data_IF_396077436271
#
_entry.id   IF_396077436271
#
_cell.length_a   1.000
_cell.length_b   1.000
_cell.length_c   1.000
_cell.angle_alpha   90.00
_cell.angle_beta   90.00
_cell.angle_gamma   90.00
#
_symmetry.space_group_name_H-M   'P 1'
#
loop_
_entity.id
_entity.type
_entity.pdbx_description
1 polymer ?
#
# COMPACT_ATOMS: atom_id res chain seq x y z
N UNK A 1 -5.88 -17.95 25.53
CA UNK A 1 -4.35 -17.95 24.72
C UNK A 1 -3.71 -17.10 24.84
N UNK A 2 -2.25 -17.29 25.22
CA UNK A 2 -1.24 -16.13 25.24
C UNK A 2 -0.43 -15.42 24.49
N UNK A 3 -1.88 -14.06 24.19
CA UNK A 3 -1.27 -13.50 23.12
C UNK A 3 -0.30 -13.03 22.97
N UNK A 4 0.80 -12.81 23.70
CA UNK A 4 2.05 -11.94 23.87
C UNK A 4 3.41 -13.70 23.85
N UNK A 5 3.04 -14.86 23.13
CA UNK A 5 3.63 -15.67 22.86
C UNK A 5 4.80 -15.78 21.66
N UNK A 6 5.52 -15.86 21.54
CA UNK A 6 5.91 -16.08 20.00
C UNK A 6 5.19 -16.58 18.83
N UNK A 7 4.99 -17.54 19.23
CA UNK A 7 4.04 -18.75 17.76
C UNK A 7 2.85 -17.10 18.02
N UNK A 8 2.23 -16.56 18.56
CA UNK A 8 0.96 -15.67 18.32
C UNK A 8 1.68 -14.70 17.58
N UNK A 9 2.64 -14.23 18.23
CA UNK A 9 3.28 -12.66 16.84
C UNK A 9 3.66 -13.58 15.38
N UNK A 10 4.39 -14.60 15.40
CA UNK A 10 4.58 -14.71 14.10
C UNK A 10 3.40 -15.28 13.15
N UNK A 11 2.16 -15.76 13.98
CA UNK A 11 1.15 -16.15 13.24
C UNK A 11 0.28 -14.56 12.49
N UNK A 12 0.04 -13.87 13.98
CA UNK A 12 -0.19 -12.23 13.51
C UNK A 12 0.67 -11.22 11.90
N UNK A 13 1.98 -11.59 12.28
CA UNK A 13 2.83 -11.26 11.22
C UNK A 13 2.81 -11.85 9.23
N UNK A 14 2.93 -13.07 9.71
CA UNK A 14 1.79 -13.66 8.53
C UNK A 14 0.32 -13.34 8.56
N UNK A 15 -0.60 -13.40 8.99
CA UNK A 15 -1.62 -12.80 9.02
C UNK A 15 -1.31 -11.64 8.13
N UNK A 16 -1.26 -10.47 9.00
CA UNK A 16 -1.24 -9.03 8.05
C UNK A 16 -0.41 -9.03 6.82
N UNK A 17 0.88 -10.15 6.17
CA UNK A 17 1.42 -9.58 5.44
C UNK A 17 0.18 -10.55 4.42
N UNK A 18 -0.45 -11.59 4.76
CA UNK A 18 -1.42 -12.45 3.53
C UNK A 18 -2.80 -11.16 3.48
N UNK A 19 -3.49 -10.54 4.80
CA UNK A 19 -4.38 -9.30 4.53
C UNK A 19 -4.14 -7.98 3.34
N UNK A 20 -2.94 -7.81 3.68
CA UNK A 20 -2.03 -6.49 3.11
C UNK A 20 -1.78 -7.23 1.30
N UNK A 21 -0.95 -7.86 1.37
CA UNK A 21 -0.95 -8.52 0.03
C UNK A 21 -2.57 -8.61 -0.58
N UNK A 22 -3.18 -9.39 -0.03
CA UNK A 22 -4.82 -9.25 -0.83
C UNK A 22 -5.44 -7.84 -0.70
N UNK A 23 -5.41 -6.64 -0.48
CA UNK A 23 -6.15 -5.82 -0.28
C UNK A 23 -4.99 -5.02 -1.36
N UNK A 24 -3.81 -5.00 -1.64
CA UNK A 24 -3.00 -4.72 -2.43
C UNK A 24 -3.51 -4.93 -3.96
N UNK A 25 -3.84 -6.18 -4.06
CA UNK A 25 -4.06 -7.14 -5.40
C UNK A 25 -5.73 -6.36 -6.02
N UNK A 26 -6.69 -5.85 -4.87
CA UNK A 26 -7.87 -5.44 -4.92
C UNK A 26 -7.77 -4.32 -5.64
N UNK A 27 -7.02 -3.45 -4.82
CA UNK A 27 -6.63 -2.03 -4.89
C UNK A 27 -5.85 -1.84 -6.61
N UNK A 28 -5.28 -2.67 -7.02
CA UNK A 28 -3.91 -1.94 -7.84
C UNK A 28 -5.17 -1.82 -9.21
N UNK A 29 -6.15 -2.78 -9.60
CA UNK A 29 -6.77 -2.43 -10.70
C UNK A 29 -7.59 -0.93 -11.01
N UNK A 30 -7.51 -0.26 -9.91
CA UNK A 30 -8.24 0.87 -9.65
C UNK A 30 -7.46 2.04 -10.24
N UNK A 31 -6.26 1.78 -10.51
CA UNK A 31 -5.77 3.05 -10.73
C UNK A 31 -5.13 2.55 -11.97
N UNK A 32 -4.25 4.20 -12.77
CA UNK A 32 -3.93 4.02 -13.98
C UNK A 32 -2.51 3.70 -13.77
N UNK A 33 -1.68 2.56 -14.61
CA UNK A 33 -0.39 2.13 -14.58
C UNK A 33 0.63 3.06 -13.72
N UNK A 34 0.67 4.18 -14.35
CA UNK A 34 1.64 5.56 -13.51
C UNK A 34 1.45 5.57 -12.40
N UNK A 35 0.29 5.68 -11.93
CA UNK A 35 -0.25 6.31 -10.64
C UNK A 35 0.15 4.76 -9.99
N UNK A 36 -0.36 4.06 -9.70
CA UNK A 36 0.28 2.82 -9.53
C UNK A 36 1.89 2.53 -8.98
N UNK A 37 2.66 2.90 -10.15
CA UNK A 37 4.20 2.95 -10.26
C UNK A 37 4.54 3.86 -9.48
N UNK A 38 3.93 5.37 -9.25
CA UNK A 38 4.53 6.29 -8.61
C UNK A 38 4.46 5.65 -7.02
N UNK A 39 3.35 4.94 -6.45
CA UNK A 39 3.00 4.93 -5.04
C UNK A 39 3.85 3.22 -4.67
N UNK A 40 4.28 2.55 -5.67
CA UNK A 40 4.86 1.77 -5.43
C UNK A 40 6.20 1.65 -5.00
N UNK A 41 6.85 2.57 -6.13
CA UNK A 41 8.51 3.08 -5.94
C UNK A 41 8.77 4.19 -4.77
N UNK A 42 7.60 4.78 -4.37
CA UNK A 42 7.85 5.47 -2.66
C UNK A 42 7.60 4.63 -1.66
N UNK A 43 6.45 4.09 -2.27
CA UNK A 43 6.45 2.73 -0.74
C UNK A 43 7.07 1.80 -0.70
N UNK A 44 7.98 0.90 -0.99
CA UNK A 44 8.31 -0.18 -1.21
C UNK A 44 9.67 0.01 -1.78
N UNK A 45 10.19 0.53 -2.40
CA UNK A 45 11.40 0.72 -2.97
C UNK A 45 11.80 2.07 -2.48
N UNK A 46 11.27 2.60 -1.44
CA UNK A 46 11.80 4.19 -0.82
C UNK A 46 12.42 4.99 -1.41
N UNK A 47 12.32 5.56 -2.48
CA UNK A 47 12.59 6.23 -3.74
C UNK A 47 11.90 7.41 -3.44
N UNK A 48 12.76 8.78 -3.41
CA UNK A 48 12.18 10.17 -3.26
C UNK A 48 11.26 10.38 -4.42
N UNK A 49 10.19 11.09 -3.95
CA UNK A 49 8.90 11.66 -4.99
C UNK A 49 9.67 12.02 -6.60
N UNK A 50 10.72 13.40 -6.22
CA UNK A 50 10.94 14.13 -7.59
C UNK A 50 11.77 12.74 -8.14
N UNK A 51 12.74 12.15 -8.09
CA UNK A 51 13.25 10.62 -8.65
C UNK A 51 11.90 10.63 -9.56
N UNK A 52 11.36 9.96 -8.88
CA UNK A 52 10.04 9.42 -9.51
C UNK A 52 9.22 9.81 -10.34
N UNK A 53 8.58 11.25 -9.99
CA UNK A 53 8.45 12.17 -10.68
C UNK A 53 9.10 12.49 -12.03
N UNK A 54 10.50 12.56 -12.47
CA UNK A 54 11.07 12.84 -13.26
C UNK A 54 11.07 11.77 -14.32
N UNK A 55 11.01 10.20 -13.53
CA UNK A 55 11.46 9.05 -14.04
C UNK A 55 10.30 8.75 -14.76
N UNK A 56 8.84 9.18 -14.36
CA UNK A 56 7.46 8.80 -14.78
C UNK A 56 6.89 9.83 -15.76
N UNK A 57 7.81 11.13 -16.06
CA UNK A 57 7.37 12.18 -16.89
C UNK A 57 6.60 12.81 -16.03
N UNK A 58 5.83 12.97 -14.72
CA UNK A 58 4.84 13.34 -13.76
C UNK A 58 5.29 14.51 -13.35
N UNK A 59 3.97 15.82 -13.07
CA UNK A 59 4.20 16.49 -11.84
C UNK A 59 4.42 15.94 -10.75
N UNK A 60 5.45 16.73 -9.70
CA UNK A 60 5.86 15.95 -8.61
C UNK A 60 4.57 15.95 -7.51
N UNK A 61 3.72 17.00 -8.05
CA UNK A 61 2.68 17.09 -6.85
C UNK A 61 1.63 16.04 -7.38
N UNK A 62 1.66 15.36 -8.70
CA UNK A 62 0.90 14.02 -8.71
C UNK A 62 1.28 12.87 -8.44
N UNK A 63 2.83 13.09 -8.14
CA UNK A 63 3.39 12.08 -7.36
C UNK A 63 2.71 11.31 -6.31
N UNK A 64 2.63 12.45 -5.34
CA UNK A 64 1.90 12.95 -3.81
C UNK A 64 1.10 12.38 -3.76
N UNK A 65 -0.13 13.09 -4.98
CA UNK A 65 -1.42 12.74 -4.82
C UNK A 65 -1.69 11.26 -5.41
N UNK A 66 -1.08 10.37 -6.15
CA UNK A 66 -1.08 9.08 -5.95
C UNK A 66 -0.82 8.26 -4.91
N UNK A 67 0.13 8.58 -4.24
CA UNK A 67 0.45 7.83 -2.83
C UNK A 67 -0.83 8.03 -1.68
N UNK A 68 -1.53 9.15 -1.63
CA UNK A 68 -2.49 9.58 -1.10
C UNK A 68 -3.38 8.96 -1.40
N UNK A 69 -4.03 8.81 -2.38
CA UNK A 69 -5.26 8.45 -3.03
C UNK A 69 -5.04 6.65 -3.16
N UNK A 70 -3.83 5.69 -3.44
CA UNK A 70 -3.57 4.16 -3.05
C UNK A 70 -3.78 4.24 -1.76
N UNK A 71 -3.02 4.55 -1.14
CA UNK A 71 -3.29 4.45 0.55
C UNK A 71 -4.58 5.10 1.54
N UNK A 72 -5.33 6.00 0.90
CA UNK A 72 -6.50 6.16 1.57
C UNK A 72 -7.99 5.07 1.11
N UNK A 73 -7.16 4.79 0.00
CA UNK A 73 -8.60 3.85 -0.68
C UNK A 73 -8.08 2.18 0.00
N UNK A 74 -6.90 1.73 0.14
CA UNK A 74 -6.46 0.62 0.99
C UNK A 74 -6.95 0.64 2.25
N UNK A 75 -6.90 1.85 3.20
CA UNK A 75 -7.57 2.32 4.31
C UNK A 75 -9.30 2.03 4.20
N UNK A 76 -9.48 2.59 3.17
CA UNK A 76 -11.18 1.93 3.16
C UNK A 76 -11.55 0.70 3.08
N UNK A 77 -10.64 -0.19 2.06
CA UNK A 77 -11.10 -1.90 1.76
C UNK A 77 -10.85 -2.58 3.42
N UNK A 78 -9.42 -1.88 3.96
CA UNK A 78 -8.99 -2.63 5.18
C UNK A 78 -10.50 -1.69 6.25
N UNK A 79 -11.06 -1.21 6.15
CA UNK A 79 -12.14 -0.78 7.17
C UNK A 79 -13.17 -1.88 6.83
N UNK A 80 -13.60 -2.24 5.41
CA UNK A 80 -14.62 -2.90 5.64
C UNK A 80 -14.20 -4.46 6.26
N UNK A 81 -13.36 -4.69 6.11
CA UNK A 81 -12.32 -6.12 7.00
C UNK A 81 -12.63 -5.96 8.61
N UNK A 82 -12.71 -5.38 8.86
CA UNK A 82 -12.97 -5.12 10.91
C UNK A 82 -14.56 -5.33 10.95
N UNK A 83 -14.94 -4.29 9.94
CA UNK A 83 -16.62 -4.44 10.43
C UNK A 83 -17.81 -5.27 10.26
N UNK A 84 -16.99 -6.78 10.13
CA UNK A 84 -17.74 -7.73 10.08
C UNK A 84 -17.19 -8.90 11.19
#
# INVERSE_FOLDING_TARGET
ADESSNASREWNLEHDRHVMARLLEQVRPRFEAKTWEAFHRQMFDGQRADVVAADLGMPLNSVYVARSRVLSTLRREAAGLIDE
#
